data_IF_157308780097
#
_entry.id   IF_157308780097
#
_cell.length_a   1.000
_cell.length_b   1.000
_cell.length_c   1.000
_cell.angle_alpha   90.00
_cell.angle_beta   90.00
_cell.angle_gamma   90.00
#
_symmetry.space_group_name_H-M   'P 1'
#
loop_
_entity.id
_entity.type
_entity.pdbx_description
1 polymer ?
#
# COMPACT_ATOMS: atom_id res chain seq x y z
N UNK A 1 -72.31 -18.22 -12.98
CA UNK A 1 -71.49 -19.68 -13.78
C UNK A 1 -69.95 -18.51 -13.84
N UNK A 2 -68.98 -18.28 -13.27
CA UNK A 2 -67.80 -17.37 -13.49
C UNK A 2 -66.48 -18.16 -13.32
N UNK A 3 -65.78 -18.84 -14.67
CA UNK A 3 -64.52 -19.58 -14.69
C UNK A 3 -63.90 -18.34 -14.34
N UNK A 4 -62.75 -19.16 -12.95
CA UNK A 4 -61.72 -18.90 -12.60
C UNK A 4 -60.92 -19.69 -12.96
N UNK A 5 -59.51 -19.03 -14.07
CA UNK A 5 -58.67 -19.83 -14.32
C UNK A 5 -57.77 -19.46 -13.41
N UNK A 6 -56.88 -20.29 -12.67
CA UNK A 6 -55.97 -20.64 -12.07
C UNK A 6 -55.06 -20.59 -12.94
N UNK A 7 -54.15 -19.60 -13.11
CA UNK A 7 -53.20 -19.75 -13.66
C UNK A 7 -51.47 -20.58 -12.75
N UNK A 8 -51.28 -21.54 -13.49
CA UNK A 8 -50.43 -22.30 -12.08
C UNK A 8 -48.96 -22.08 -13.22
N UNK A 9 -48.38 -21.00 -12.54
CA UNK A 9 -47.27 -20.66 -13.12
C UNK A 9 -46.66 -21.85 -12.82
N UNK A 10 -45.71 -22.53 -13.70
CA UNK A 10 -44.53 -23.62 -14.21
C UNK A 10 -43.33 -23.22 -13.25
N UNK A 11 -43.28 -24.07 -12.06
CA UNK A 11 -41.87 -24.34 -11.20
C UNK A 11 -40.93 -24.59 -11.90
N UNK A 12 -41.03 -25.57 -13.25
CA UNK A 12 -39.65 -25.18 -14.06
C UNK A 12 -39.29 -24.26 -14.30
N UNK A 13 -39.58 -23.24 -14.89
CA UNK A 13 -39.24 -22.20 -15.20
C UNK A 13 -38.37 -20.84 -13.93
N UNK A 14 -38.93 -21.00 -13.14
CA UNK A 14 -38.44 -20.58 -11.76
C UNK A 14 -36.92 -20.95 -11.16
N UNK A 15 -37.03 -22.40 -11.52
CA UNK A 15 -35.71 -23.30 -11.25
C UNK A 15 -34.59 -23.15 -12.01
N UNK A 16 -34.82 -22.88 -13.07
CA UNK A 16 -34.06 -22.47 -14.68
C UNK A 16 -33.93 -21.26 -14.75
N UNK A 17 -34.39 -20.24 -14.08
CA UNK A 17 -34.12 -19.09 -13.92
C UNK A 17 -33.10 -18.41 -12.44
N UNK A 18 -32.94 -19.09 -11.66
CA UNK A 18 -32.32 -19.53 -10.77
C UNK A 18 -31.16 -19.73 -10.62
N UNK A 19 -30.76 -21.25 -11.68
CA UNK A 19 -29.64 -22.20 -12.54
C UNK A 19 -28.90 -20.87 -12.90
N UNK A 20 -29.75 -20.18 -14.12
CA UNK A 20 -28.67 -19.01 -14.85
C UNK A 20 -28.54 -17.97 -14.09
N UNK A 21 -29.14 -17.42 -13.35
CA UNK A 21 -28.64 -16.67 -12.45
C UNK A 21 -27.29 -16.75 -11.14
N UNK A 22 -27.45 -17.71 -10.82
CA UNK A 22 -26.35 -18.67 -10.08
C UNK A 22 -25.18 -18.94 -11.04
N UNK A 23 -25.17 -19.36 -11.97
CA UNK A 23 -24.21 -19.68 -13.21
C UNK A 23 -23.50 -18.19 -13.65
N UNK A 24 -24.67 -17.29 -14.02
CA UNK A 24 -23.88 -15.47 -14.08
C UNK A 24 -23.08 -14.88 -13.08
N UNK A 25 -23.85 -15.39 -12.03
CA UNK A 25 -23.11 -15.01 -10.50
C UNK A 25 -21.75 -15.56 -10.20
N UNK A 26 -21.64 -16.77 -10.55
CA UNK A 26 -20.15 -17.91 -10.39
C UNK A 26 -19.42 -17.24 -11.67
N UNK A 27 -20.02 -17.45 -12.12
CA UNK A 27 -19.15 -16.63 -14.35
C UNK A 27 -18.69 -15.31 -13.80
N UNK A 28 -19.26 -14.55 -13.26
CA UNK A 28 -18.56 -13.33 -12.78
C UNK A 28 -17.93 -12.96 -12.06
N UNK A 29 -18.26 -13.87 -10.50
CA UNK A 29 -17.01 -13.80 -9.54
C UNK A 29 -15.91 -14.58 -10.13
N UNK A 30 -15.86 -15.84 -10.49
CA UNK A 30 -14.69 -16.81 -11.44
C UNK A 30 -13.42 -15.18 -12.08
N UNK A 31 -14.39 -14.52 -13.01
CA UNK A 31 -13.54 -13.54 -13.82
C UNK A 31 -13.38 -12.54 -12.93
N UNK A 32 -14.07 -11.84 -11.88
CA UNK A 32 -13.25 -11.18 -10.68
C UNK A 32 -12.90 -11.50 -10.09
N UNK A 33 -12.43 -12.93 -10.01
CA UNK A 33 -11.29 -13.32 -9.11
C UNK A 33 -10.35 -13.46 -9.87
N UNK A 34 -10.51 -14.18 -11.29
CA UNK A 34 -9.32 -14.03 -12.27
C UNK A 34 -8.99 -12.81 -12.41
N UNK A 35 -9.29 -11.66 -12.37
CA UNK A 35 -8.59 -10.46 -12.89
C UNK A 35 -7.99 -9.81 -11.42
N UNK A 36 -8.44 -10.32 -10.23
CA UNK A 36 -7.67 -9.74 -9.25
C UNK A 36 -6.26 -10.70 -9.33
N UNK A 37 -6.24 -11.69 -9.49
CA UNK A 37 -4.91 -12.61 -9.99
C UNK A 37 -4.17 -12.06 -10.86
N UNK A 38 -4.65 -11.48 -11.39
CA UNK A 38 -4.04 -11.01 -12.73
C UNK A 38 -3.21 -9.61 -12.60
N UNK A 39 -3.36 -8.41 -11.68
CA UNK A 39 -2.66 -7.70 -11.20
C UNK A 39 -1.43 -8.11 -10.23
N UNK A 40 -2.24 -8.96 -8.77
CA UNK A 40 -0.80 -9.45 -8.06
C UNK A 40 0.31 -10.44 -8.68
N UNK A 41 -0.75 -11.28 -9.57
CA UNK A 41 0.15 -11.92 -10.65
C UNK A 41 1.68 -11.20 -11.58
N UNK A 42 0.57 -10.30 -12.19
CA UNK A 42 1.58 -9.32 -13.16
C UNK A 42 3.04 -9.18 -12.57
N UNK A 43 2.50 -8.37 -10.84
CA UNK A 43 3.74 -8.08 -10.32
C UNK A 43 4.37 -9.03 -9.55
N UNK A 44 3.76 -10.30 -9.11
CA UNK A 44 4.76 -11.73 -9.23
C UNK A 44 5.76 -11.51 -9.86
N UNK A 45 5.15 -11.57 -11.35
CA UNK A 45 6.07 -12.00 -11.99
C UNK A 45 7.13 -10.48 -13.05
N UNK A 46 7.31 -9.68 -12.09
CA UNK A 46 8.20 -8.78 -12.06
C UNK A 46 8.95 -9.13 -11.06
N UNK A 47 8.94 -9.98 -9.67
CA UNK A 47 10.01 -10.09 -9.18
C UNK A 47 10.33 -11.64 -9.10
N UNK A 48 9.42 -12.53 -9.40
CA UNK A 48 9.98 -14.02 -9.36
C UNK A 48 11.48 -14.15 -9.63
N UNK A 49 12.30 -14.91 -9.03
CA UNK A 49 13.79 -15.05 -9.48
C UNK A 49 14.77 -13.90 -9.26
N UNK A 50 14.40 -13.30 -8.71
CA UNK A 50 15.24 -11.47 -8.41
C UNK A 50 15.54 -11.40 -7.23
N UNK A 51 15.67 -12.49 -6.10
CA UNK A 51 16.62 -12.65 -4.85
C UNK A 51 16.27 -11.55 -3.33
N UNK A 52 14.89 -10.95 -3.92
CA UNK A 52 15.01 -9.98 -3.25
C UNK A 52 14.74 -10.39 -1.64
N UNK A 53 15.83 -9.61 -0.88
CA UNK A 53 15.18 -10.08 0.83
C UNK A 53 14.12 -9.25 1.45
N UNK A 54 13.77 -9.92 1.99
CA UNK A 54 12.41 -9.00 2.85
C UNK A 54 12.63 -9.26 3.90
N UNK A 55 12.57 -8.81 4.89
CA UNK A 55 12.76 -8.72 6.42
C UNK A 55 11.09 -8.71 7.16
N UNK A 56 10.87 -9.36 7.82
CA UNK A 56 9.65 -10.58 8.48
C UNK A 56 9.94 -10.03 10.15
N UNK A 57 9.97 -8.81 10.90
CA UNK A 57 10.36 -8.72 12.21
C UNK A 57 9.57 -9.82 13.33
N UNK A 58 8.27 -9.72 12.73
CA UNK A 58 7.17 -10.58 13.72
C UNK A 58 7.54 -12.36 13.02
N UNK A 59 8.83 -13.24 13.75
CA UNK A 59 9.02 -14.38 13.40
C UNK A 59 7.93 -15.24 14.16
N UNK A 60 7.26 -15.17 15.36
CA UNK A 60 6.19 -16.07 16.20
C UNK A 60 5.25 -15.81 15.57
N UNK A 61 4.64 -14.86 14.70
CA UNK A 61 3.26 -14.76 14.30
C UNK A 61 3.02 -15.45 13.22
N UNK A 62 1.64 -16.67 13.37
CA UNK A 62 1.33 -17.82 12.46
C UNK A 62 1.29 -17.10 10.71
N UNK A 63 0.17 -16.01 10.56
CA UNK A 63 0.56 -15.08 9.62
C UNK A 63 1.51 -14.97 8.92
N UNK A 64 2.11 -14.55 9.57
CA UNK A 64 3.75 -14.12 8.45
C UNK A 64 4.40 -15.26 8.42
N UNK A 65 4.40 -16.12 9.46
CA UNK A 65 5.65 -17.56 8.86
C UNK A 65 4.56 -18.60 7.75
N UNK A 66 3.46 -18.25 7.47
CA UNK A 66 2.20 -18.95 6.53
C UNK A 66 2.66 -17.97 5.41
N UNK A 67 2.73 -16.76 5.12
CA UNK A 67 3.16 -16.20 4.40
C UNK A 67 4.48 -16.07 3.40
N UNK A 68 5.26 -16.36 4.35
CA UNK A 68 7.16 -16.10 4.45
C UNK A 68 7.12 -17.59 3.98
N UNK A 69 6.79 -18.48 3.94
CA UNK A 69 6.66 -19.99 3.71
C UNK A 69 6.37 -20.03 2.13
N UNK A 70 5.20 -19.47 1.75
CA UNK A 70 4.49 -19.12 0.81
C UNK A 70 5.41 -18.40 -0.34
N UNK A 71 5.95 -17.56 -0.21
CA UNK A 71 7.02 -16.77 -0.76
C UNK A 71 7.97 -17.00 -1.31
N UNK A 72 8.52 -17.65 -0.57
CA UNK A 72 9.77 -18.54 -0.63
C UNK A 72 9.53 -19.69 -1.87
N UNK A 73 8.54 -20.64 -1.30
CA UNK A 73 8.07 -21.78 -2.29
C UNK A 73 7.91 -20.87 -3.46
N UNK A 74 7.39 -19.96 -4.18
CA UNK A 74 6.92 -19.57 -5.36
C UNK A 74 8.27 -18.59 -5.77
N UNK A 75 9.46 -18.59 -4.85
CA UNK A 75 10.54 -17.75 -5.05
C UNK A 75 10.29 -16.10 -5.98
N UNK A 76 9.87 -15.71 -5.11
CA UNK A 76 8.84 -14.33 -4.94
C UNK A 76 9.74 -13.44 -4.28
N UNK A 77 10.53 -13.87 -3.26
CA UNK A 77 11.26 -12.99 -2.22
C UNK A 77 12.08 -13.83 -1.74
N UNK A 78 13.66 -13.91 -1.32
CA UNK A 78 14.10 -14.35 -0.01
C UNK A 78 13.77 -13.79 1.39
N UNK A 79 12.74 -14.39 2.04
CA UNK A 79 12.85 -13.55 3.54
C UNK A 79 13.60 -14.11 4.61
N UNK A 80 13.70 -13.05 5.60
CA UNK A 80 14.44 -12.97 6.60
C UNK A 80 13.65 -13.12 8.16
N UNK A 81 12.96 -13.90 8.66
CA UNK A 81 12.54 -13.70 9.72
C UNK A 81 13.26 -13.49 11.03
N UNK A 82 13.05 -12.25 11.96
CA UNK A 82 13.64 -12.19 13.02
C UNK A 82 12.92 -12.79 14.36
N UNK A 83 13.66 -13.41 14.71
CA UNK A 83 13.54 -13.99 16.38
C UNK A 83 14.23 -14.83 17.16
N UNK A 84 13.77 -15.11 18.17
CA UNK A 84 14.64 -16.39 18.63
C UNK A 84 14.55 -17.56 17.90
N UNK A 85 15.64 -18.10 17.18
CA UNK A 85 15.92 -19.30 16.48
C UNK A 85 14.78 -20.68 16.49
N UNK A 86 15.08 -21.35 18.02
CA UNK A 86 14.53 -22.13 18.77
C UNK A 86 12.81 -21.72 18.29
N UNK A 87 12.40 -20.80 19.15
CA UNK A 87 11.06 -20.20 19.43
C UNK A 87 10.35 -19.97 18.01
N UNK A 88 11.23 -19.72 16.97
CA UNK A 88 10.37 -19.53 16.08
C UNK A 88 9.78 -20.54 14.54
N UNK A 89 11.28 -22.08 15.21
CA UNK A 89 11.02 -23.13 14.22
C UNK A 89 10.14 -23.98 15.24
N UNK A 90 9.86 -24.62 16.37
CA UNK A 90 8.69 -24.56 17.05
C UNK A 90 7.63 -23.81 16.60
N UNK A 91 7.36 -22.26 16.68
CA UNK A 91 5.81 -21.73 16.26
C UNK A 91 5.32 -22.71 14.62
N UNK A 92 6.87 -22.53 13.91
CA UNK A 92 6.33 -22.97 12.27
C UNK A 92 5.92 -24.49 12.64
N UNK A 93 7.04 -25.66 13.37
CA UNK A 93 6.41 -26.71 13.28
C UNK A 93 5.21 -27.41 14.04
N UNK A 94 4.94 -26.28 15.06
CA UNK A 94 2.87 -26.68 15.26
C UNK A 94 1.86 -26.19 14.82
N UNK A 95 2.49 -25.45 13.76
CA UNK A 95 1.72 -25.03 12.27
C UNK A 95 1.49 -25.98 10.89
N UNK A 96 2.90 -26.82 11.07
CA UNK A 96 2.79 -28.02 9.74
C UNK A 96 3.98 -27.16 9.21
N UNK A 97 4.45 -25.82 9.18
CA UNK A 97 5.29 -24.98 8.36
C UNK A 97 6.05 -25.13 8.49
N UNK A 98 7.08 -25.70 7.27
CA UNK A 98 8.63 -25.99 6.89
C UNK A 98 9.51 -24.55 6.40
N UNK A 99 10.63 -24.55 7.51
CA UNK A 99 11.65 -23.19 7.13
C UNK A 99 12.47 -23.34 6.01
N UNK A 100 12.45 -24.57 5.53
CA UNK A 100 13.79 -24.64 4.79
C UNK A 100 14.25 -23.66 3.84
N UNK A 101 15.55 -23.70 3.81
CA UNK A 101 16.24 -22.10 3.02
C UNK A 101 15.47 -20.86 3.62
N UNK A 102 15.14 -20.51 4.65
CA UNK A 102 14.64 -19.61 5.47
C UNK A 102 15.54 -18.87 5.85
N UNK A 103 15.97 -18.02 6.10
CA UNK A 103 16.80 -16.85 7.34
C UNK A 103 16.24 -16.82 8.52
N UNK A 104 17.02 -17.07 9.51
CA UNK A 104 16.37 -16.86 10.74
C UNK A 104 17.56 -15.73 11.85
N UNK A 105 17.14 -14.83 12.12
CA UNK A 105 18.10 -13.81 12.46
C UNK A 105 17.64 -13.67 13.96
N UNK A 106 18.17 -14.31 15.06
CA UNK A 106 18.05 -13.50 16.53
C UNK A 106 18.80 -12.40 17.06
N UNK A 107 18.30 -11.17 16.91
CA UNK A 107 19.28 -10.08 17.70
C UNK A 107 19.70 -10.33 18.94
N UNK A 108 19.59 -11.30 19.61
CA UNK A 108 20.62 -11.03 20.99
C UNK A 108 21.93 -12.35 20.96
N UNK A 109 21.57 -13.08 19.62
CA UNK A 109 22.72 -13.80 19.13
C UNK A 109 23.42 -13.28 17.79
N UNK A 110 23.55 -11.63 17.40
CA UNK A 110 23.81 -11.56 15.93
C UNK A 110 25.29 -11.27 16.20
N UNK A 111 26.59 -11.85 15.73
CA UNK A 111 27.64 -11.51 15.57
C UNK A 111 28.00 -10.55 14.72
N UNK A 112 27.62 -9.58 14.24
CA UNK A 112 27.69 -8.46 13.59
C UNK A 112 26.72 -7.26 14.18
N UNK A 113 26.78 -7.54 15.96
CA UNK A 113 25.82 -6.61 16.52
C UNK A 113 26.53 -5.34 16.53
N UNK A 114 28.02 -5.54 17.27
CA UNK A 114 28.61 -4.11 17.31
C UNK A 114 28.91 -2.85 15.88
N UNK A 115 28.98 -4.19 14.98
CA UNK A 115 28.61 -3.08 13.55
C UNK A 115 27.79 -2.13 13.57
N UNK A 116 26.85 -3.05 13.85
CA UNK A 116 25.03 -2.63 13.59
C UNK A 116 24.48 -1.04 14.30
N UNK A 117 25.28 -1.69 15.53
CA UNK A 117 24.94 -0.55 16.71
C UNK A 117 25.83 0.87 16.29
N UNK A 118 27.53 0.81 15.90
CA UNK A 118 27.96 2.08 15.27
C UNK A 118 27.67 2.92 14.15
N UNK A 119 26.88 1.54 13.19
CA UNK A 119 26.05 2.09 12.17
C UNK A 119 24.81 3.23 12.07
N UNK A 120 24.24 2.81 13.12
CA UNK A 120 23.16 2.88 14.14
C UNK A 120 23.21 4.57 14.92
N UNK A 121 24.20 4.68 15.56
CA UNK A 121 24.92 5.99 16.17
C UNK A 121 25.38 6.88 15.07
N UNK A 122 25.98 6.25 14.15
CA UNK A 122 25.98 7.11 13.21
C UNK A 122 24.89 7.73 12.32
N UNK A 123 24.24 6.86 11.96
CA UNK A 123 23.18 7.08 11.33
C UNK A 123 21.82 8.36 11.93
N UNK A 124 22.21 8.51 13.49
CA UNK A 124 21.46 9.26 14.37
C UNK A 124 21.78 10.18 14.40
N UNK A 125 23.17 10.43 14.48
CA UNK A 125 23.55 12.20 14.33
C UNK A 125 23.79 12.34 16.05
N UNK A 126 24.14 11.79 17.02
CA UNK A 126 24.21 11.99 18.28
C UNK A 126 22.83 11.98 19.22
N UNK A 127 21.62 11.63 18.14
CA UNK A 127 20.92 11.11 18.92
C UNK A 127 20.28 10.39 19.68
N UNK A 128 21.30 9.35 19.54
CA UNK A 128 21.23 8.01 20.54
C UNK A 128 22.53 7.87 20.88
N UNK A 129 22.64 7.24 21.93
CA UNK A 129 23.93 6.61 22.76
C UNK A 129 24.44 5.29 22.13
N UNK A 130 25.51 4.56 22.25
CA UNK A 130 26.07 2.89 22.11
C UNK A 130 25.33 2.32 22.74
N UNK A 131 25.16 2.32 24.25
CA UNK A 131 24.03 2.07 25.08
C UNK A 131 22.67 2.02 24.86
N UNK A 132 22.27 3.35 24.34
CA UNK A 132 20.48 3.49 24.10
C UNK A 132 20.45 2.67 22.43
N UNK A 133 21.50 2.49 21.69
CA UNK A 133 21.48 1.80 20.15
C UNK A 133 21.51 0.52 20.77
N UNK A 134 22.49 -0.19 21.57
CA UNK A 134 22.37 -1.71 21.94
C UNK A 134 20.87 -2.12 22.63
N UNK A 135 20.38 -1.16 23.05
CA UNK A 135 19.18 -1.44 23.78
C UNK A 135 18.01 -1.26 22.40
N UNK A 136 18.07 -0.45 22.01
CA UNK A 136 17.22 -0.39 20.74
C UNK A 136 17.02 -1.56 19.80
N UNK A 137 18.22 -2.15 19.46
CA UNK A 137 18.38 -2.95 18.93
C UNK A 137 17.99 -4.48 19.39
N UNK A 138 17.07 -4.59 20.18
CA UNK A 138 16.72 -5.65 20.49
C UNK A 138 15.23 -6.04 20.27
N UNK A 139 14.95 -4.43 20.10
CA UNK A 139 13.71 -4.44 19.31
C UNK A 139 13.97 -5.14 17.62
N UNK A 140 12.68 -6.18 17.49
CA UNK A 140 13.03 -6.54 15.82
C UNK A 140 12.66 -5.70 15.18
N UNK A 141 11.66 -4.53 15.16
CA UNK A 141 11.55 -4.18 14.08
C UNK A 141 12.68 -2.26 14.00
N UNK A 142 13.53 -2.04 15.01
CA UNK A 142 14.85 -1.47 15.00
C UNK A 142 15.98 -2.64 14.17
N UNK A 143 15.86 -3.63 14.61
CA UNK A 143 16.70 -4.48 14.16
C UNK A 143 16.84 -4.64 12.84
N UNK A 144 15.51 -5.29 11.88
CA UNK A 144 14.89 -5.34 10.94
C UNK A 144 15.07 -4.54 9.98
N UNK A 145 15.04 -2.96 10.99
CA UNK A 145 14.99 -1.71 9.70
C UNK A 145 16.51 -1.57 9.81
N UNK A 146 17.34 -1.57 10.38
CA UNK A 146 18.61 -1.45 9.88
C UNK A 146 19.54 -3.00 8.93
N UNK A 147 18.75 -3.77 9.08
CA UNK A 147 19.33 -4.65 8.23
C UNK A 147 19.51 -4.17 6.85
N UNK A 148 18.03 -3.35 6.29
CA UNK A 148 17.66 -2.74 5.33
C UNK A 148 18.84 -1.81 5.45
N UNK A 149 19.11 -0.35 5.88
CA UNK A 149 19.93 0.42 6.39
C UNK A 149 20.97 -0.06 5.92
N UNK A 150 21.77 -1.60 6.32
CA UNK A 150 22.70 -1.87 6.05
C UNK A 150 23.13 -2.26 4.82
N UNK A 151 21.98 -2.29 4.26
CA UNK A 151 21.96 -2.95 2.53
C UNK A 151 22.15 -4.68 3.10
N UNK A 152 21.82 -5.16 3.64
CA UNK A 152 22.09 -6.27 4.11
C UNK A 152 20.53 -7.54 3.72
N UNK A 153 19.42 -6.36 3.67
CA UNK A 153 17.84 -7.13 3.19
C UNK A 153 17.62 -5.47 2.02
N UNK A 154 16.59 -5.99 1.47
CA UNK A 154 16.05 -4.76 0.34
C UNK A 154 14.61 -4.34 1.16
N UNK A 155 14.07 -5.04 1.72
CA UNK A 155 12.90 -4.23 2.47
C UNK A 155 12.30 -4.83 3.55
N UNK A 156 11.38 -4.31 3.91
CA UNK A 156 10.20 -4.69 5.31
C UNK A 156 9.27 -4.99 5.59
N UNK A 157 8.65 -5.71 5.94
CA UNK A 157 6.70 -5.58 5.95
C UNK A 157 7.03 -6.48 7.68
N UNK A 158 6.04 -5.25 8.54
CA UNK A 158 5.70 -5.70 9.47
C UNK A 158 4.22 -5.06 10.46
N UNK A 159 3.86 -4.84 11.32
CA UNK A 159 2.86 -4.82 11.29
C UNK A 159 1.73 -5.31 12.21
N UNK A 160 1.88 -6.50 11.75
CA UNK A 160 0.67 -7.88 12.28
C UNK A 160 0.37 -8.14 13.71
N UNK A 161 1.68 -7.63 14.74
CA UNK A 161 1.39 -7.40 15.65
C UNK A 161 1.76 -5.93 16.96
N UNK A 162 2.66 -5.52 15.45
CA UNK A 162 2.94 -4.26 16.50
C UNK A 162 1.90 -3.02 15.95
N UNK A 163 2.18 -1.74 16.71
CA UNK A 163 1.35 -0.75 15.88
C UNK A 163 1.68 0.00 15.21
N UNK A 164 1.38 0.76 13.61
CA UNK A 164 1.71 1.39 13.02
C UNK A 164 3.33 2.56 13.73
N UNK A 165 3.05 2.75 15.02
CA UNK A 165 3.90 3.73 15.40
C UNK A 165 5.40 3.11 15.76
N UNK A 166 5.20 1.77 15.82
CA UNK A 166 6.53 0.89 16.10
C UNK A 166 6.88 -0.26 14.75
N UNK A 167 6.55 0.11 13.73
CA UNK A 167 6.91 0.12 12.33
C UNK A 167 7.36 1.20 11.97
N UNK A 168 6.71 2.57 11.66
CA UNK A 168 7.05 3.36 11.02
C UNK A 168 8.08 4.50 11.57
N UNK A 169 8.09 4.41 13.32
CA UNK A 169 9.45 5.00 13.77
C UNK A 169 10.67 4.90 13.52
N UNK A 170 11.21 3.49 13.72
CA UNK A 170 12.47 3.07 13.05
C UNK A 170 12.88 3.53 11.59
N UNK A 171 11.56 3.31 10.40
CA UNK A 171 11.50 3.86 9.51
C UNK A 171 11.91 5.19 8.74
N UNK A 172 11.36 5.60 10.04
CA UNK A 172 11.27 7.84 9.68
C UNK A 172 12.87 8.34 10.59
N UNK A 173 13.85 7.48 11.53
CA UNK A 173 14.48 7.71 12.04
C UNK A 173 15.39 7.14 11.05
N UNK A 174 15.75 5.88 10.84
CA UNK A 174 16.76 5.17 9.76
C UNK A 174 16.84 5.15 8.54
N UNK A 175 16.08 4.80 7.79
CA UNK A 175 15.84 4.68 6.25
C UNK A 175 15.36 6.24 5.56
N UNK A 176 14.69 7.35 6.43
CA UNK A 176 13.97 9.00 5.95
C UNK A 176 13.55 8.56 5.17
N UNK A 177 13.65 9.29 4.33
CA UNK A 177 13.09 9.73 2.98
C UNK A 177 13.91 10.02 1.93
N UNK A 178 13.36 9.75 0.58
CA UNK A 178 14.26 10.11 -0.41
C UNK A 178 14.91 11.41 -0.62
N UNK A 179 15.80 11.68 -1.26
CA UNK A 179 16.47 12.90 -1.48
C UNK A 179 15.41 13.79 -2.59
N UNK A 180 14.38 15.06 -1.99
CA UNK A 180 13.72 15.66 -2.86
C UNK A 180 12.78 15.50 -1.99
N UNK A 181 12.14 14.58 -1.10
CA UNK A 181 10.69 13.74 -0.46
C UNK A 181 10.82 14.74 0.83
N UNK A 182 9.99 15.59 1.37
CA UNK A 182 10.37 15.57 2.73
C UNK A 182 9.72 14.89 3.59
N UNK A 183 8.43 14.24 2.96
CA UNK A 183 7.92 13.53 4.01
C UNK A 183 7.41 11.89 3.65
N UNK A 184 7.24 11.08 4.26
CA UNK A 184 6.60 9.83 3.78
C UNK A 184 4.99 10.03 4.18
N UNK A 185 4.56 9.40 2.98
CA UNK A 185 2.80 9.69 2.61
C UNK A 185 2.35 8.50 2.93
N UNK A 186 1.35 7.71 3.09
CA UNK A 186 0.15 6.64 2.71
C UNK A 186 -0.80 6.52 1.62
N UNK A 187 -0.65 5.55 0.94
CA UNK A 187 -1.14 5.80 -0.26
C UNK A 187 -2.45 3.94 -0.21
N UNK A 188 -3.59 4.59 -0.55
CA UNK A 188 -4.26 3.22 -0.86
C UNK A 188 -4.60 2.62 -2.45
N UNK A 189 -4.52 1.58 -2.60
CA UNK A 189 -5.40 1.00 -4.23
C UNK A 189 -6.45 0.63 -4.14
N UNK A 190 -7.45 1.39 -4.45
CA UNK A 190 -8.92 1.07 -4.42
C UNK A 190 -9.16 0.72 -5.57
N UNK A 191 -9.72 -1.03 -5.54
CA UNK A 191 -9.99 -1.52 -6.41
C UNK A 191 -11.43 -2.73 -6.47
N UNK A 192 -12.26 -2.46 -7.07
CA UNK A 192 -13.34 -2.68 -7.64
C UNK A 192 -13.84 -3.12 -9.21
N UNK A 193 -13.31 -4.67 -9.61
CA UNK A 193 -13.86 -4.98 -10.67
C UNK A 193 -12.89 -4.84 -11.25
N UNK A 194 -13.05 -4.40 -12.69
CA UNK A 194 -11.69 -4.01 -13.70
C UNK A 194 -11.29 -2.24 -12.83
N UNK A 195 -12.20 -1.49 -12.15
CA UNK A 195 -11.72 -0.20 -11.47
C UNK A 195 -10.41 -0.65 -10.74
N UNK A 196 -10.03 0.67 -10.92
CA UNK A 196 -8.17 0.50 -10.31
C UNK A 196 -8.43 2.42 -10.17
N UNK A 197 -8.36 2.45 -8.77
CA UNK A 197 -7.65 4.08 -8.27
C UNK A 197 -6.23 4.02 -7.56
N UNK A 198 -5.85 5.01 -7.07
CA UNK A 198 -4.93 5.25 -6.33
C UNK A 198 -5.27 6.52 -5.07
N UNK A 199 -5.39 6.78 -4.07
CA UNK A 199 -6.05 7.78 -2.93
C UNK A 199 -4.76 7.53 -1.59
N UNK A 200 -4.21 9.20 -1.87
CA UNK A 200 -2.76 9.47 -1.24
C UNK A 200 -3.04 11.12 -0.49
N UNK A 201 -2.36 11.59 0.34
CA UNK A 201 -2.87 11.03 1.76
C UNK A 201 -3.91 10.86 2.61
N UNK A 202 -3.68 9.46 3.13
CA UNK A 202 -5.01 9.13 3.58
C UNK A 202 -4.66 8.18 4.93
N UNK A 203 -3.41 8.62 5.81
CA UNK A 203 -2.81 8.06 6.59
C UNK A 203 -1.62 8.69 7.62
N UNK A 204 -1.13 9.01 7.11
CA UNK A 204 0.49 10.01 7.54
C UNK A 204 0.22 11.40 7.70
N UNK A 205 0.03 12.25 6.84
CA UNK A 205 0.59 13.34 6.74
C UNK A 205 -1.38 14.42 7.08
N UNK A 206 -1.72 15.00 8.82
CA UNK A 206 -2.51 15.47 8.67
C UNK A 206 -2.93 16.67 8.16
N UNK A 207 -2.14 17.34 7.79
CA UNK A 207 -2.53 18.96 7.38
C UNK A 207 -1.06 18.73 6.22
N UNK A 208 -0.46 18.79 5.08
CA UNK A 208 0.52 19.19 4.53
C UNK A 208 0.33 20.02 3.74
N UNK A 209 1.26 21.15 3.60
CA UNK A 209 1.87 22.49 3.17
C UNK A 209 1.64 21.88 1.37
N UNK A 210 1.75 23.44 0.77
CA UNK A 210 1.27 23.05 -0.87
C UNK A 210 2.85 22.02 -1.26
N UNK A 211 4.26 22.37 -0.71
CA UNK A 211 5.00 21.76 -1.08
C UNK A 211 4.59 20.03 -0.98
N UNK A 212 4.59 19.86 0.48
CA UNK A 212 4.65 18.39 0.88
C UNK A 212 3.30 17.83 -0.17
N UNK A 213 2.48 18.37 -0.19
CA UNK A 213 1.08 17.65 -1.20
C UNK A 213 1.80 17.57 -2.93
N UNK A 214 2.46 18.87 -3.28
CA UNK A 214 3.04 18.46 -4.35
C UNK A 214 4.12 16.68 -4.45
N UNK A 215 5.17 16.66 -3.87
CA UNK A 215 5.79 15.48 -3.53
C UNK A 215 4.64 14.18 -3.14
N UNK A 216 4.18 14.39 -2.78
CA UNK A 216 2.85 12.89 -2.52
C UNK A 216 2.16 12.88 -3.61
N UNK A 217 2.09 13.72 -4.82
CA UNK A 217 1.40 13.87 -5.80
C UNK A 217 2.39 13.05 -6.94
N UNK A 218 3.50 13.85 -6.93
CA UNK A 218 4.36 12.97 -7.52
C UNK A 218 4.63 11.42 -7.41
N UNK A 219 5.25 11.13 -5.92
CA UNK A 219 5.45 9.58 -5.47
C UNK A 219 3.71 8.99 -5.67
N UNK A 220 3.20 9.40 -5.46
CA UNK A 220 1.65 8.76 -6.20
C UNK A 220 1.32 8.39 -7.43
N UNK A 221 1.48 9.39 -8.58
CA UNK A 221 2.19 8.98 -9.51
C UNK A 221 2.60 7.56 -10.10
N UNK A 222 4.35 7.76 -9.52
CA UNK A 222 4.92 6.47 -9.49
C UNK A 222 4.54 5.09 -8.84
N UNK A 223 4.16 5.29 -7.83
CA UNK A 223 3.10 3.87 -7.13
C UNK A 223 2.18 3.76 -7.94
N UNK A 224 1.22 4.56 -8.85
CA UNK A 224 0.50 3.99 -9.87
C UNK A 224 1.10 3.29 -10.98
N UNK A 225 2.04 3.68 -11.38
CA UNK A 225 2.68 3.10 -12.39
C UNK A 225 3.17 1.66 -12.36
N UNK A 226 3.57 1.47 -11.34
CA UNK A 226 3.90 0.30 -10.58
C UNK A 226 2.80 -0.62 -10.22
N UNK A 227 1.19 -0.25 -10.37
CA UNK A 227 0.50 -0.91 -10.31
C UNK A 227 -0.85 -0.72 -11.86
N UNK A 228 0.70 0.26 -12.97
CA UNK A 228 -0.30 -0.07 -14.11
C UNK A 228 -1.66 0.70 -13.95
N UNK A 229 -1.31 1.47 -13.06
CA UNK A 229 -2.53 2.00 -13.15
C UNK A 229 -2.21 3.38 -13.62
N UNK A 230 -3.16 4.61 -15.09
CA UNK A 230 -2.48 5.40 -15.55
C UNK A 230 -2.58 6.61 -14.72
N UNK A 231 -1.19 7.53 -14.68
CA UNK A 231 -1.11 8.15 -13.76
C UNK A 231 -1.59 9.53 -14.13
N UNK A 232 -2.98 9.60 -14.12
CA UNK A 232 -3.60 10.91 -14.36
C UNK A 232 -4.23 11.56 -13.21
N UNK A 233 -3.33 12.27 -12.13
CA UNK A 233 -3.29 12.75 -10.80
C UNK A 233 -4.01 14.03 -10.54
N UNK A 234 -5.27 14.13 -10.06
CA UNK A 234 -5.95 15.12 -9.84
C UNK A 234 -5.72 15.58 -8.05
N UNK A 235 -5.85 16.74 -8.04
CA UNK A 235 -5.30 17.66 -6.50
C UNK A 235 -6.50 17.91 -6.22
N UNK A 236 -7.48 17.28 -5.26
CA UNK A 236 -8.73 17.14 -4.68
C UNK A 236 -8.81 18.63 -3.75
N UNK A 237 -9.99 19.02 -4.03
CA UNK A 237 -10.58 20.23 -3.23
C UNK A 237 -11.89 20.48 -3.26
N UNK A 238 -12.85 21.21 -2.58
CA UNK A 238 -14.26 21.29 -2.64
C UNK A 238 -14.58 22.70 -3.49
N UNK A 239 -13.31 23.28 -4.57
CA UNK A 239 -12.94 24.30 -5.46
C UNK A 239 -12.89 23.17 -6.56
N UNK A 240 -13.57 24.03 -7.64
CA UNK A 240 -12.98 23.42 -9.39
C UNK A 240 -12.30 25.03 -9.76
N UNK A 241 -11.63 24.68 -10.21
CA UNK A 241 -10.77 25.89 -11.32
C UNK A 241 -11.83 27.32 -10.78
N UNK A 242 -11.41 27.34 -9.80
CA UNK A 242 -11.43 28.85 -9.11
C UNK A 242 -13.18 29.22 -8.43
N UNK A 243 -13.78 28.49 -8.54
CA UNK A 243 -15.32 28.24 -8.12
C UNK A 243 -15.25 28.74 -6.92
N UNK A 244 -14.64 28.45 -5.77
CA UNK A 244 -14.30 29.10 -4.47
C UNK A 244 -12.89 29.38 -4.16
N UNK A 245 -12.71 30.78 -2.57
CA UNK A 245 -11.90 30.81 -2.53
C UNK A 245 -11.46 30.75 -1.31
N UNK A 246 -10.56 30.32 -0.75
CA UNK A 246 -10.06 30.63 0.68
C UNK A 246 -8.33 29.80 0.67
N UNK A 247 -7.79 29.91 1.93
CA UNK A 247 -6.63 29.63 1.98
C UNK A 247 -6.43 27.73 1.73
N UNK A 248 -6.79 27.49 1.91
CA UNK A 248 -7.32 25.62 1.50
C UNK A 248 -7.84 25.21 0.02
N UNK A 249 -8.21 26.03 -0.65
CA UNK A 249 -8.04 26.31 -2.00
C UNK A 249 -6.34 26.55 -2.71
N UNK A 250 -6.01 27.23 -2.26
CA UNK A 250 -4.88 28.43 -2.41
C UNK A 250 -3.51 27.47 -2.44
N UNK A 251 -3.86 26.58 -1.14
CA UNK A 251 -2.64 25.52 -0.93
C UNK A 251 -2.73 24.84 -2.30
N UNK A 252 -3.64 23.80 -2.93
CA UNK A 252 -3.58 23.05 -3.64
C UNK A 252 -3.58 23.31 -4.92
N UNK A 253 -4.04 24.77 -5.35
CA UNK A 253 -2.99 25.33 -6.59
C UNK A 253 -1.95 25.63 -6.35
N UNK A 254 -1.52 26.07 -5.67
CA UNK A 254 0.00 26.06 -5.42
C UNK A 254 0.69 24.53 -5.46
N UNK A 255 0.01 23.78 -4.96
CA UNK A 255 0.71 22.25 -4.65
C UNK A 255 0.91 21.82 -6.30
N UNK A 256 -0.46 22.11 -7.08
CA UNK A 256 -0.52 21.78 -8.19
C UNK A 256 0.76 22.47 -9.46
N UNK A 257 0.50 23.80 -9.39
CA UNK A 257 1.92 24.20 -10.19
C UNK A 257 3.32 23.53 -10.01
N UNK A 258 3.60 23.07 -8.64
CA UNK A 258 4.66 22.64 -7.70
C UNK A 258 4.87 21.42 -8.53
N UNK A 259 3.91 20.49 -8.42
CA UNK A 259 3.55 19.34 -8.70
C UNK A 259 4.02 19.02 -10.25
N UNK A 260 3.58 19.81 -11.05
CA UNK A 260 3.90 19.69 -12.50
C UNK A 260 5.64 20.38 -13.01
N UNK A 261 5.89 21.12 -11.62
CA UNK A 261 7.15 21.70 -12.34
C UNK A 261 7.97 20.19 -11.74
N UNK A 262 7.88 19.82 -10.86
CA UNK A 262 8.85 18.66 -10.29
C UNK A 262 8.99 17.33 -11.18
N UNK A 263 7.38 17.01 -11.88
CA UNK A 263 7.27 16.05 -12.79
C UNK A 263 6.63 16.70 -14.12
N UNK A 264 7.05 17.25 -15.09
CA UNK A 264 6.26 17.66 -16.05
C UNK A 264 6.28 16.63 -17.28
N UNK A 265 6.72 15.16 -16.62
CA UNK A 265 5.99 13.64 -17.77
C UNK A 265 4.87 13.32 -16.89
N UNK A 266 4.38 13.35 -15.95
CA UNK A 266 3.32 13.09 -15.74
C UNK A 266 1.77 14.30 -15.87
N UNK A 267 0.68 13.14 -15.98
CA UNK A 267 -0.48 14.11 -16.26
C UNK A 267 -1.10 14.86 -14.79
N UNK A 268 -0.82 15.90 -14.36
CA UNK A 268 -1.33 16.27 -13.15
C UNK A 268 -2.13 17.52 -13.52
N UNK A 269 -2.94 17.55 -12.62
CA UNK A 269 -4.26 18.79 -12.49
C UNK A 269 -4.25 18.91 -11.23
N UNK A 270 -5.56 20.44 -10.56
CA UNK A 270 -6.04 20.80 -9.57
C UNK A 270 -6.11 21.92 -10.09
N UNK A 271 -6.84 22.52 -9.16
CA UNK A 271 -7.30 22.06 -8.07
C UNK A 271 -8.79 21.15 -8.55
N UNK A 272 -9.57 20.18 -8.13
CA UNK A 272 -10.43 19.85 -8.69
C UNK A 272 -11.65 19.14 -7.70
N UNK A 273 -12.72 19.11 -7.94
CA UNK A 273 -13.85 18.71 -7.05
C UNK A 273 -13.84 17.14 -7.38
N UNK A 274 -13.90 15.90 -6.36
CA UNK A 274 -13.76 14.35 -6.53
C UNK A 274 -15.22 14.11 -8.14
N UNK A 275 -16.44 14.81 -8.17
CA UNK A 275 -16.78 14.48 -9.10
C UNK A 275 -16.35 15.45 -10.46
N UNK A 276 -15.90 16.22 -10.53
CA UNK A 276 -14.86 16.92 -11.43
C UNK A 276 -14.06 16.33 -11.84
N UNK A 277 -13.61 15.89 -11.32
CA UNK A 277 -11.86 14.53 -11.35
C UNK A 277 -12.35 13.44 -12.36
N UNK A 278 -13.28 12.78 -11.06
CA UNK A 278 -13.53 11.27 -11.90
C UNK A 278 -14.99 11.22 -12.66
N UNK A 279 -16.09 12.15 -13.21
CA UNK A 279 -16.72 12.02 -13.64
C UNK A 279 -16.57 12.64 -15.49
N UNK A 280 -16.51 12.13 -16.03
CA UNK A 280 -16.22 12.73 -17.71
C UNK A 280 -17.40 13.98 -17.94
N UNK A 281 -18.14 13.82 -17.77
CA UNK A 281 -19.50 14.61 -17.91
C UNK A 281 -19.27 15.93 -17.17
N UNK A 282 -19.17 15.72 -16.01
CA UNK A 282 -18.75 16.72 -15.27
C UNK A 282 -17.71 17.29 -15.31
N UNK A 283 -16.47 16.71 -15.29
CA UNK A 283 -15.38 17.21 -16.05
C UNK A 283 -15.14 18.54 -16.87
N UNK A 284 -15.97 17.77 -18.06
CA UNK A 284 -15.96 18.84 -19.58
C UNK A 284 -16.53 19.81 -18.94
N UNK A 285 -17.43 19.69 -17.77
CA UNK A 285 -18.52 21.05 -17.98
C UNK A 285 -17.61 22.03 -16.70
N UNK A 286 -17.25 21.08 -15.75
CA UNK A 286 -16.70 22.47 -14.38
C UNK A 286 -15.06 22.98 -14.85
N UNK A 287 -14.31 22.14 -15.75
CA UNK A 287 -12.75 21.84 -16.18
C UNK A 287 -12.60 21.99 -17.62
N UNK A 288 -13.26 22.32 -18.98
CA UNK A 288 -13.33 22.46 -20.06
C UNK A 288 -11.52 22.41 -20.48
N UNK A 289 -11.17 22.05 -20.72
CA UNK A 289 -9.37 21.93 -20.96
C UNK A 289 -8.71 21.50 -20.25
N UNK A 290 -9.24 20.79 -19.21
CA UNK A 290 -8.09 19.97 -18.15
C UNK A 290 -7.67 18.32 -18.75
N UNK A 291 -7.01 17.69 -18.86
CA UNK A 291 -6.35 16.67 -19.63
C UNK A 291 -6.57 15.67 -18.60
N UNK A 292 -7.01 15.92 -17.45
CA UNK A 292 -7.16 15.03 -15.85
C UNK A 292 -8.78 15.12 -15.64
N UNK A 293 -9.52 16.45 -15.50
CA UNK A 293 -11.11 16.08 -15.32
C UNK A 293 -12.17 14.91 -16.35
N UNK A 294 -12.56 14.05 -15.40
CA UNK A 294 -13.20 13.22 -15.80
C UNK A 294 -12.46 11.56 -15.82
N UNK A 295 -10.92 11.84 -16.09
CA UNK A 295 -10.46 11.02 -16.45
C UNK A 295 -9.39 10.69 -15.06
N UNK A 296 -9.56 10.69 -13.75
CA UNK A 296 -7.97 10.72 -12.59
C UNK A 296 -8.20 9.11 -12.34
N UNK A 297 -6.93 8.86 -12.09
CA UNK A 297 -6.82 7.15 -11.48
C UNK A 297 -6.18 7.69 -10.18
N UNK A 298 -5.89 8.87 -10.00
CA UNK A 298 -4.60 9.31 -8.96
C UNK A 298 -5.01 10.01 -8.28
N UNK A 299 -5.62 10.35 -6.91
CA UNK A 299 -6.51 11.67 -6.15
C UNK A 299 -5.88 11.54 -5.16
N UNK A 300 -5.48 12.91 -4.94
CA UNK A 300 -4.51 13.47 -4.02
C UNK A 300 -4.98 14.51 -2.75
N UNK A 301 -5.25 13.98 -1.86
CA UNK A 301 -6.33 14.98 -0.87
C UNK A 301 -5.79 15.33 -0.01
N UNK A 302 -6.10 17.31 0.23
CA UNK A 302 -5.34 17.86 0.69
C UNK A 302 -5.24 17.86 2.44
N UNK A 303 -6.05 16.81 2.92
CA UNK A 303 -5.57 16.16 3.92
C UNK A 303 -5.91 15.22 4.38
N UNK A 304 -5.35 14.46 5.75
CA UNK A 304 -5.35 13.11 6.09
C UNK A 304 -6.58 12.50 6.39
N UNK A 305 -7.09 13.57 7.02
CA UNK A 305 -8.74 13.34 7.13
C UNK A 305 -9.57 13.18 6.33
N UNK A 306 -9.88 13.84 5.05
CA UNK A 306 -10.20 13.63 3.53
C UNK A 306 -10.31 12.57 2.95
N UNK A 307 -8.73 12.10 2.86
CA UNK A 307 -8.57 11.06 2.81
C UNK A 307 -8.34 9.73 3.20
N UNK A 308 -8.69 9.82 4.13
CA UNK A 308 -9.05 8.60 5.44
C UNK A 308 -10.44 8.65 5.44
N UNK A 309 -11.40 9.53 5.35
CA UNK A 309 -12.92 9.27 5.04
C UNK A 309 -13.48 8.88 3.82
N UNK A 310 -12.26 9.61 3.27
CA UNK A 310 -12.84 9.20 1.55
C UNK A 310 -12.65 7.86 0.94
N UNK A 311 -11.54 7.07 1.49
CA UNK A 311 -10.99 5.41 1.37
C UNK A 311 -12.04 4.82 1.70
N UNK A 312 -12.60 4.92 3.24
CA UNK A 312 -13.89 4.20 4.04
C UNK A 312 -15.19 4.61 3.36
N UNK A 313 -15.63 5.92 3.13
CA UNK A 313 -16.70 6.10 2.23
C UNK A 313 -16.40 4.80 1.06
N UNK A 314 -15.69 5.20 0.08
CA UNK A 314 -15.33 4.08 -0.98
C UNK A 314 -15.27 2.73 -0.42
N UNK A 315 -14.67 2.38 0.26
CA UNK A 315 -14.63 1.01 0.54
C UNK A 315 -16.26 0.74 1.19
N UNK A 316 -16.72 1.08 1.90
CA UNK A 316 -17.98 0.13 2.70
C UNK A 316 -19.28 0.86 1.92
N UNK A 317 -19.26 2.14 1.06
CA UNK A 317 -20.31 1.81 0.15
C UNK A 317 -20.13 1.93 -1.00
N UNK A 318 -19.39 2.25 -1.10
CA UNK A 318 -18.79 1.79 -3.05
C UNK A 318 -18.22 0.03 -3.28
N UNK A 319 -17.89 -0.16 -2.59
CA UNK A 319 -17.78 -1.69 -2.70
C UNK A 319 -16.30 -1.94 -3.10
N UNK A 320 -15.64 -0.68 -2.67
CA UNK A 320 -14.22 -0.70 -2.80
C UNK A 320 -13.28 -1.74 -1.86
N UNK A 321 -12.41 -2.85 -2.79
CA UNK A 321 -11.05 -3.20 -1.81
C UNK A 321 -10.36 -1.88 -1.73
N UNK A 322 -9.80 -1.77 -0.45
CA UNK A 322 -9.05 -0.88 -0.18
C UNK A 322 -7.16 -1.37 0.33
N UNK A 323 -6.71 -1.56 -0.34
CA UNK A 323 -5.18 -2.23 -0.35
C UNK A 323 -4.27 -0.98 0.08
N UNK A 324 -3.67 -1.43 1.04
CA UNK A 324 -2.81 -0.27 1.68
C UNK A 324 -2.60 -0.54 3.31
N UNK A 325 -1.89 0.89 4.06
CA UNK A 325 -1.56 1.81 3.23
C UNK A 325 0.13 1.53 2.83
N UNK A 326 0.19 1.61 1.69
CA UNK A 326 1.46 2.02 0.91
C UNK A 326 2.33 2.92 1.57
N UNK A 327 3.35 2.86 1.89
CA UNK A 327 4.13 3.85 2.37
C UNK A 327 5.03 4.62 1.22
N UNK A 328 4.96 5.72 1.11
CA UNK A 328 5.81 6.16 -0.55
C UNK A 328 6.66 7.24 -0.01
N UNK A 329 7.78 7.19 -0.57
CA UNK A 329 8.58 8.24 -0.53
C UNK A 329 10.15 8.26 0.43
N UNK A 330 10.01 7.03 1.35
CA UNK A 330 10.98 6.49 1.86
C UNK A 330 12.20 5.99 1.19
N UNK A 331 13.50 6.22 1.94
CA UNK A 331 14.58 5.82 1.11
C UNK A 331 14.95 4.18 0.54
N UNK A 332 13.78 3.45 1.50
CA UNK A 332 13.92 2.07 1.41
C UNK A 332 12.53 1.76 1.90
N UNK A 333 12.28 0.74 0.67
CA UNK A 333 10.74 0.07 1.43
C UNK A 333 10.52 -0.25 2.72
N UNK A 334 9.58 0.09 3.14
CA UNK A 334 8.79 -0.39 4.30
C UNK A 334 8.00 -0.48 4.61
N UNK A 335 6.91 -1.25 4.87
CA UNK A 335 5.39 -1.71 4.80
C UNK A 335 4.74 -1.99 5.98
N UNK A 336 3.84 -1.37 6.50
CA UNK A 336 3.28 -1.54 8.09
C UNK A 336 1.65 -1.85 7.30
N UNK A 337 1.55 -3.36 8.18
CA UNK A 337 0.12 -4.02 8.02
C UNK A 337 -0.41 -3.62 9.39
N UNK A 338 -2.15 -3.68 9.21
CA UNK A 338 -2.58 -3.72 9.83
C UNK A 338 -2.93 -5.10 10.93
N UNK A 339 -3.21 -4.97 12.35
CA UNK A 339 -3.00 -6.29 13.04
C UNK A 339 -4.54 -6.69 13.06
N UNK A 340 -5.12 -6.47 11.77
CA UNK A 340 -6.41 -7.15 11.99
C UNK A 340 -6.17 -8.09 10.48
N UNK A 341 -4.39 -7.41 10.08
CA UNK A 341 -4.21 -8.60 8.55
C UNK A 341 -4.62 -10.30 9.01
N UNK A 342 -4.76 -10.91 7.60
CA UNK A 342 -5.05 -12.11 6.83
C UNK A 342 -3.49 -12.83 6.72
N UNK A 343 -3.50 -13.78 6.48
CA UNK A 343 -2.16 -14.36 5.93
C UNK A 343 -2.08 -13.94 4.47
N UNK A 344 -3.34 -13.62 3.53
CA UNK A 344 -2.94 -12.98 2.21
C UNK A 344 -2.49 -11.58 1.99
N UNK A 345 -3.00 -10.91 3.11
CA UNK A 345 -3.02 -9.33 3.34
C UNK A 345 -0.95 -9.58 3.79
N UNK A 346 0.09 -10.46 4.55
CA UNK A 346 0.78 -10.00 4.30
C UNK A 346 1.88 -10.45 3.26
N UNK A 347 1.22 -11.63 2.61
CA UNK A 347 1.38 -11.97 1.33
C UNK A 347 1.68 -11.27 0.30
N UNK A 348 0.39 -10.02 -0.02
CA UNK A 348 0.24 -9.04 -0.72
C UNK A 348 1.13 -7.97 -0.89
N UNK A 349 1.49 -7.54 0.69
CA UNK A 349 2.01 -6.33 1.18
C UNK A 349 3.65 -6.73 0.67
N UNK A 350 4.30 -8.14 0.80
CA UNK A 350 5.42 -8.97 0.63
C UNK A 350 5.63 -8.28 -1.23
N UNK A 351 4.52 -8.78 -1.47
CA UNK A 351 5.08 -8.54 -3.34
C UNK A 351 5.11 -6.99 -3.60
N UNK A 352 4.31 -6.48 -2.89
CA UNK A 352 3.77 -4.49 -2.98
C UNK A 352 5.58 -4.25 -2.74
N UNK A 353 5.95 -4.72 -1.33
CA UNK A 353 7.37 -4.42 -0.82
C UNK A 353 8.46 -4.71 -1.63
N UNK A 354 8.30 -5.76 -2.14
CA UNK A 354 9.57 -6.22 -3.20
C UNK A 354 9.51 -5.04 -4.58
N UNK A 355 8.32 -5.28 -4.98
CA UNK A 355 8.21 -4.25 -6.25
C UNK A 355 8.71 -2.75 -5.82
N UNK A 356 8.42 -2.33 -4.91
CA UNK A 356 8.98 -1.09 -4.26
C UNK A 356 10.37 -0.74 -4.59
N UNK A 357 11.11 -1.62 -4.43
CA UNK A 357 12.55 -1.71 -4.30
C UNK A 357 12.65 -2.02 -6.12
N UNK A 358 11.97 -2.07 -7.07
CA UNK A 358 12.46 -2.34 -8.18
C UNK A 358 12.34 -0.51 -8.88
N UNK A 359 11.49 0.40 -7.89
CA UNK A 359 11.41 1.87 -8.63
C UNK A 359 12.80 2.80 -8.55
N UNK A 360 13.49 2.06 -7.69
CA UNK A 360 14.70 3.18 -7.73
C UNK A 360 15.54 3.48 -9.01
#
# INVERSE_FOLDING_TARGET
MRNDEIVTVNSINVCFFFRICCMIVEYYKSNLEGFFLDMFEGLSQKIVGKKIKIVFPEGLEPRILGAVVRLKAEDLVEPIVIGNVDAVKEAAKGRGFRLNGIQIIDPTDYAELDEMVASFVARRNGKVTEEQAKKLLLDENYFGTMLVHMGLADGLVSGAVHSTGDTVRPALQIIKTKPGVSRTSGAFIMIRGTERFLFADCAININPGAQELAEIAVESAKTAEMFEIQPNVALMSFSTKGSAASPEVDKVVEATRIAKELAPQYNIDGELQFDAAFSEVIGKQKAPGSTVAGQAKVFIFPASQSGNIGYKIAQRFGGFEAVGPILQGLNKPISDLSRGCNEEDVYKTAIITANQTLLD
#
